data_IF_871510641232
#
_entry.id   IF_871510641232
#
_cell.length_a   1.000
_cell.length_b   1.000
_cell.length_c   1.000
_cell.angle_alpha   90.00
_cell.angle_beta   90.00
_cell.angle_gamma   90.00
#
_symmetry.space_group_name_H-M   'P 1'
#
loop_
_entity.id
_entity.type
_entity.pdbx_description
1 polymer ?
#
# COMPACT_ATOMS: atom_id res chain seq x y z
N UNK A 1 -5.88 19.78 -16.35
CA UNK A 1 -5.16 19.44 -14.81
C UNK A 1 -5.53 18.54 -13.93
N UNK A 2 -4.88 17.44 -13.82
CA UNK A 2 -4.97 16.02 -13.37
C UNK A 2 -6.12 16.44 -12.66
N UNK A 3 -6.87 15.89 -11.88
CA UNK A 3 -8.16 16.09 -10.94
C UNK A 3 -8.02 14.97 -10.36
N UNK A 4 -7.13 15.25 -8.93
CA UNK A 4 -7.02 13.67 -7.86
C UNK A 4 -8.88 13.45 -7.15
N UNK A 5 -9.26 12.26 -7.44
CA UNK A 5 -9.99 11.40 -7.07
C UNK A 5 -9.97 11.60 -5.08
N UNK A 6 -8.47 10.48 -5.23
CA UNK A 6 -8.41 10.31 -3.99
C UNK A 6 -7.08 9.25 -3.89
N UNK A 7 -6.18 8.83 -2.72
CA UNK A 7 -5.31 8.04 -2.95
C UNK A 7 -5.34 6.61 -1.85
N UNK A 8 -4.62 5.47 -1.72
CA UNK A 8 -4.39 4.91 -1.31
C UNK A 8 -3.05 3.98 -1.10
N UNK A 9 -2.83 4.27 0.36
CA UNK A 9 -1.07 4.17 0.27
C UNK A 9 -1.05 2.77 0.90
N UNK A 10 -0.12 2.35 1.39
CA UNK A 10 0.80 1.50 1.82
C UNK A 10 0.01 -0.13 0.78
N UNK A 11 0.01 0.35 -0.04
CA UNK A 11 -0.59 -0.54 -1.43
C UNK A 11 0.77 -1.88 -1.76
N UNK A 12 0.47 -2.58 -1.40
CA UNK A 12 1.51 -4.15 -1.39
C UNK A 12 1.59 -5.12 -2.00
N UNK A 13 2.56 -5.31 -2.75
CA UNK A 13 2.74 -6.55 -3.67
C UNK A 13 4.01 -7.03 -3.58
N UNK A 14 3.48 -7.96 -3.11
CA UNK A 14 5.12 -8.87 -2.46
C UNK A 14 5.64 -8.77 -1.44
N UNK A 15 6.79 -7.47 -1.78
CA UNK A 15 7.07 -6.70 -0.73
C UNK A 15 7.65 -5.57 -1.00
N UNK A 16 7.06 -5.09 -2.13
CA UNK A 16 7.08 -3.54 -3.22
C UNK A 16 5.33 -2.91 -2.40
N UNK A 17 5.88 -2.04 -2.25
CA UNK A 17 4.52 -1.15 -1.13
C UNK A 17 5.17 0.17 -2.44
N UNK A 18 3.49 0.82 -2.74
CA UNK A 18 2.76 1.62 -3.78
C UNK A 18 2.65 2.68 -2.91
N UNK A 19 2.04 3.54 -3.55
CA UNK A 19 1.31 4.94 -3.06
C UNK A 19 0.14 4.88 -4.67
N UNK A 20 -0.81 4.69 -4.22
CA UNK A 20 -2.14 4.54 -5.64
C UNK A 20 -2.51 5.98 -5.78
N UNK A 21 -2.62 6.88 -6.36
CA UNK A 21 -3.40 8.02 -6.37
C UNK A 21 -4.39 7.62 -7.87
N UNK A 22 -5.35 7.89 -7.96
CA UNK A 22 -6.54 7.82 -8.19
C UNK A 22 -6.98 9.32 -9.16
N UNK A 23 -7.06 9.26 -10.54
CA UNK A 23 -7.80 10.43 -10.90
C UNK A 23 -8.69 10.48 -11.55
N UNK A 24 -9.21 11.40 -12.26
CA UNK A 24 -10.54 10.91 -13.01
C UNK A 24 -10.14 10.35 -14.43
N UNK A 25 -9.19 9.78 -14.83
CA UNK A 25 -9.06 9.18 -16.20
C UNK A 25 -7.89 7.94 -15.79
N UNK A 26 -7.31 7.72 -14.29
CA UNK A 26 -6.00 6.90 -14.59
C UNK A 26 -5.80 6.53 -12.85
N UNK A 27 -5.19 5.41 -12.82
CA UNK A 27 -4.43 4.93 -11.33
C UNK A 27 -3.01 5.11 -11.80
N UNK A 28 -2.25 6.71 -10.97
CA UNK A 28 -1.05 6.20 -11.35
C UNK A 28 0.00 5.66 -10.07
N UNK A 29 0.56 4.29 -10.14
CA UNK A 29 1.27 3.62 -8.85
C UNK A 29 2.49 4.44 -9.11
N UNK A 30 2.56 5.01 -7.43
CA UNK A 30 4.09 5.64 -7.28
C UNK A 30 4.87 4.63 -6.46
N UNK A 31 6.10 3.73 -6.82
CA UNK A 31 6.66 2.95 -6.02
C UNK A 31 6.90 3.70 -4.40
N UNK A 32 6.69 3.71 -3.63
CA UNK A 32 7.24 4.15 -2.48
C UNK A 32 8.14 3.75 -1.74
N UNK A 33 8.41 2.45 -1.55
CA UNK A 33 9.61 1.95 -0.88
C UNK A 33 9.33 0.10 -1.48
N UNK A 34 11.19 -0.63 -1.78
CA UNK A 34 10.94 -1.75 -1.98
C UNK A 34 11.25 -3.02 -1.15
N UNK A 35 11.31 -3.72 -1.48
CA UNK A 35 11.48 -4.83 -0.51
C UNK A 35 13.26 -5.05 -0.61
N UNK A 36 14.01 -4.89 -0.70
CA UNK A 36 15.83 -4.74 -0.58
C UNK A 36 15.78 -3.29 -0.06
N UNK A 37 15.18 -2.30 0.24
CA UNK A 37 15.50 -1.31 1.28
C UNK A 37 14.49 -1.49 2.20
N UNK A 38 13.42 -2.02 2.20
CA UNK A 38 13.30 -3.26 3.70
C UNK A 38 13.89 -4.11 4.79
N UNK A 39 14.66 -4.93 3.84
CA UNK A 39 15.34 -5.89 4.20
C UNK A 39 16.83 -4.79 4.58
N UNK A 40 17.54 -4.20 3.62
CA UNK A 40 18.64 -2.92 4.18
C UNK A 40 18.67 -2.76 5.43
N UNK A 41 17.51 -1.62 5.63
CA UNK A 41 17.25 -1.06 6.98
C UNK A 41 16.59 -1.44 8.09
N UNK A 42 16.05 -2.83 7.76
CA UNK A 42 15.66 -3.90 8.63
C UNK A 42 17.61 -4.75 9.73
N UNK A 43 18.08 -4.68 8.68
CA UNK A 43 19.64 -5.32 8.90
C UNK A 43 20.46 -4.29 9.82
N UNK A 44 19.97 -3.23 8.52
CA UNK A 44 21.19 -2.20 9.70
C UNK A 44 20.31 -1.39 11.00
N UNK A 45 19.28 -1.39 11.32
CA UNK A 45 18.75 -1.76 12.81
C UNK A 45 19.01 -2.81 13.53
N UNK A 46 18.99 -3.95 12.50
CA UNK A 46 19.81 -5.01 13.76
C UNK A 46 21.07 -4.94 13.93
N UNK A 47 21.87 -4.48 13.20
CA UNK A 47 23.29 -4.61 13.65
C UNK A 47 23.82 -2.90 14.49
N UNK A 48 22.62 -2.25 14.29
CA UNK A 48 23.60 -1.22 15.13
C UNK A 48 22.63 -1.22 16.66
N UNK A 49 22.23 -2.04 17.23
CA UNK A 49 21.29 -2.13 18.21
C UNK A 49 21.86 -3.95 18.81
N UNK A 50 23.08 -4.08 19.44
CA UNK A 50 23.68 -5.49 19.71
C UNK A 50 22.14 -6.06 20.55
N UNK A 51 21.46 -5.25 20.94
CA UNK A 51 20.24 -6.07 21.84
C UNK A 51 19.26 -6.91 20.79
N UNK A 52 19.29 -6.60 19.87
CA UNK A 52 18.89 -6.93 18.52
C UNK A 52 19.58 -8.27 17.52
N UNK A 53 20.79 -8.46 17.90
CA UNK A 53 20.87 -9.98 17.16
C UNK A 53 20.01 -10.96 17.36
N UNK A 54 19.34 -11.20 16.89
CA UNK A 54 18.53 -12.52 16.80
C UNK A 54 19.13 -14.03 17.12
N UNK A 55 19.24 -14.86 18.17
CA UNK A 55 19.94 -16.30 17.92
C UNK A 55 18.92 -16.57 16.61
N UNK A 56 19.80 -17.44 16.05
CA UNK A 56 19.26 -18.45 14.97
C UNK A 56 18.20 -19.52 15.31
N UNK A 57 17.84 -19.75 16.96
CA UNK A 57 17.49 -20.29 16.91
C UNK A 57 16.14 -20.42 18.15
N UNK A 58 14.48 -20.22 18.03
CA UNK A 58 13.24 -20.40 18.28
C UNK A 58 12.90 -19.50 19.70
N UNK A 59 13.53 -17.87 19.81
CA UNK A 59 12.96 -17.45 20.78
C UNK A 59 11.89 -16.39 19.83
N UNK A 60 11.03 -16.12 20.42
CA UNK A 60 9.49 -15.07 20.33
C UNK A 60 10.39 -13.83 19.65
N UNK A 61 10.17 -13.51 18.58
CA UNK A 61 10.34 -12.14 18.36
C UNK A 61 9.76 -11.08 18.98
N UNK A 62 10.03 -10.62 20.09
CA UNK A 62 9.48 -9.54 20.47
C UNK A 62 8.76 -8.60 20.01
N UNK A 63 6.99 -8.89 20.19
CA UNK A 63 6.19 -8.82 19.96
C UNK A 63 6.29 -7.09 19.16
N UNK A 64 6.45 -6.64 20.16
CA UNK A 64 6.35 -4.73 20.56
C UNK A 64 7.15 -4.39 19.69
N UNK A 65 8.63 -4.99 19.27
CA UNK A 65 9.89 -4.59 18.33
C UNK A 65 9.12 -4.34 16.94
N UNK A 66 9.08 -5.87 16.38
CA UNK A 66 7.86 -6.07 15.17
C UNK A 66 6.64 -4.97 15.23
N UNK A 67 6.43 -5.03 15.87
CA UNK A 67 5.07 -3.61 15.60
C UNK A 67 5.27 -2.26 16.03
N UNK A 68 6.61 -1.92 16.51
CA UNK A 68 7.42 -0.99 16.40
C UNK A 68 8.00 -0.68 14.75
N UNK A 69 8.85 -1.76 14.17
CA UNK A 69 9.00 -1.66 13.15
C UNK A 69 8.30 -1.62 11.98
N UNK A 70 6.92 -2.36 12.27
CA UNK A 70 5.40 -1.92 11.15
C UNK A 70 5.39 -0.91 10.89
N UNK A 71 5.13 -0.18 12.25
CA UNK A 71 4.65 1.21 12.52
C UNK A 71 5.55 1.67 11.45
N UNK A 72 6.66 2.03 11.92
CA UNK A 72 7.88 3.18 11.23
C UNK A 72 7.46 2.58 9.85
N UNK A 73 7.47 1.50 9.09
CA UNK A 73 7.30 0.91 7.68
C UNK A 73 5.61 1.83 6.78
N UNK A 74 4.98 1.93 7.70
CA UNK A 74 3.57 2.79 7.23
C UNK A 74 3.81 3.61 7.44
N UNK A 75 4.38 4.34 8.42
CA UNK A 75 4.49 5.80 8.28
C UNK A 75 5.30 6.51 7.90
N UNK A 76 6.84 5.68 7.29
CA UNK A 76 7.34 6.44 6.50
C UNK A 76 6.83 6.01 5.30
N UNK A 77 6.08 5.44 4.61
CA UNK A 77 5.45 5.10 3.35
C UNK A 77 4.45 6.07 3.05
N UNK A 78 3.35 6.46 4.09
CA UNK A 78 2.89 7.61 4.48
C UNK A 78 3.37 8.75 4.32
N UNK A 79 4.63 9.41 4.67
CA UNK A 79 5.37 10.16 4.50
C UNK A 79 5.85 10.57 2.77
N UNK A 80 6.35 9.33 2.31
CA UNK A 80 6.78 9.36 1.19
C UNK A 80 5.40 9.48 -0.08
N UNK A 81 4.51 9.07 0.44
CA UNK A 81 2.91 9.21 -0.56
C UNK A 81 2.68 10.73 -0.10
N UNK A 82 2.24 11.57 0.66
CA UNK A 82 2.05 12.92 0.67
C UNK A 82 2.97 13.89 -0.22
N UNK A 83 4.19 13.33 -0.08
CA UNK A 83 5.71 14.39 -0.44
C UNK A 83 4.98 13.83 -1.72
N UNK A 84 4.73 12.91 -2.93
CA UNK A 84 4.50 12.50 -4.11
C UNK A 84 3.13 13.63 -4.41
N UNK A 85 2.12 13.21 -3.45
CA UNK A 85 1.16 14.32 -3.67
C UNK A 85 0.98 15.69 -4.11
N UNK A 86 1.92 16.53 -2.67
CA UNK A 86 1.98 17.83 -3.13
C UNK A 86 2.75 18.06 -3.51
N UNK A 87 4.04 17.03 -4.37
CA UNK A 87 4.75 17.58 -6.10
C UNK A 87 4.49 17.01 -7.21
N UNK A 88 2.92 16.55 -7.02
CA UNK A 88 2.70 15.47 -8.21
C UNK A 88 2.68 15.85 -9.76
N UNK A 89 2.54 17.27 -9.72
CA UNK A 89 3.07 17.69 -11.19
C UNK A 89 4.32 17.43 -11.66
N UNK A 90 5.50 17.66 -10.65
CA UNK A 90 6.39 17.43 -10.65
C UNK A 90 7.44 16.19 -10.98
N UNK A 91 6.43 15.33 -10.37
CA UNK A 91 6.98 13.50 -10.12
C UNK A 91 6.26 13.18 -11.65
N UNK A 92 5.34 13.63 -11.85
CA UNK A 92 4.70 13.17 -13.45
C UNK A 92 5.73 13.36 -14.91
N UNK A 93 6.23 14.23 -14.60
CA UNK A 93 7.09 15.36 -15.54
C UNK A 93 8.91 14.52 -14.95
N UNK A 94 8.78 13.57 -14.59
CA UNK A 94 10.67 13.52 -14.27
C UNK A 94 10.62 12.15 -15.01
N UNK A 95 11.98 12.17 -16.16
CA UNK A 95 12.55 11.70 -16.81
C UNK A 95 13.79 10.55 -16.40
N UNK A 96 13.80 9.94 -16.35
CA UNK A 96 12.81 8.61 -16.98
C UNK A 96 11.40 8.81 -15.63
N UNK A 97 10.25 8.13 -16.04
CA UNK A 97 9.50 8.22 -15.49
C UNK A 97 9.44 7.40 -13.69
N UNK A 98 9.20 7.44 -12.75
CA UNK A 98 9.07 6.34 -11.58
C UNK A 98 7.69 5.95 -11.23
N UNK A 99 6.68 6.16 -12.03
CA UNK A 99 5.29 5.50 -11.51
C UNK A 99 4.71 4.37 -12.74
N UNK A 100 3.60 3.90 -12.70
CA UNK A 100 3.40 3.26 -13.64
C UNK A 100 1.91 3.72 -13.56
N UNK A 101 1.36 3.70 -15.17
CA UNK A 101 -0.06 4.41 -15.29
C UNK A 101 -0.86 2.79 -15.65
N UNK A 102 -2.13 2.66 -15.11
CA UNK A 102 -3.15 1.83 -15.08
C UNK A 102 -4.51 2.81 -15.58
N UNK A 103 -4.53 2.80 -16.97
CA UNK A 103 -5.97 3.25 -17.61
C UNK A 103 -7.47 2.38 -16.99
N UNK A 104 -8.00 3.46 -16.91
CA UNK A 104 -9.36 2.94 -16.05
C UNK A 104 -10.23 2.13 -17.31
N UNK A 105 -9.92 2.38 -18.71
CA UNK A 105 -10.03 1.59 -19.79
C UNK A 105 -9.30 -0.05 -19.40
N UNK A 106 -8.06 -0.60 -19.17
CA UNK A 106 -7.72 -1.69 -18.98
C UNK A 106 -8.44 -2.63 -17.84
N UNK A 107 -8.91 -2.10 -16.56
CA UNK A 107 -9.20 -2.32 -15.87
C UNK A 107 -10.62 -2.74 -16.16
N UNK A 108 -11.23 -4.19 -15.73
CA UNK A 108 -12.48 -4.97 -16.05
C UNK A 108 -13.11 -5.29 -15.23
N UNK A 109 -12.58 -5.41 -13.63
CA UNK A 109 -13.17 -5.64 -12.58
C UNK A 109 -12.16 -4.98 -11.44
N UNK A 110 -13.03 -4.34 -10.13
CA UNK A 110 -12.16 -4.05 -9.27
C UNK A 110 -12.67 -4.45 -7.64
N UNK A 111 -11.92 -5.80 -6.97
CA UNK A 111 -12.67 -5.86 -5.93
C UNK A 111 -12.19 -4.97 -4.54
N UNK A 112 -12.84 -4.88 -3.42
CA UNK A 112 -12.03 -4.22 -2.79
C UNK A 112 -12.77 -4.94 -1.08
N UNK A 113 -11.65 -5.75 -0.28
CA UNK A 113 -11.71 -6.32 1.02
C UNK A 113 -11.36 -5.72 1.88
N UNK A 114 -12.21 -5.55 3.38
CA UNK A 114 -11.98 -5.22 4.21
C UNK A 114 -11.07 -6.39 5.32
N UNK A 115 -10.75 -7.92 4.60
CA UNK A 115 -10.36 -8.46 5.24
C UNK A 115 -10.82 -9.21 5.98
N UNK A 116 -10.47 -10.69 6.68
CA UNK A 116 -11.10 -11.59 7.53
C UNK A 116 -10.32 -12.24 8.47
N UNK A 117 -10.77 -12.55 9.34
CA UNK A 117 -9.91 -13.29 10.99
C UNK A 117 -8.74 -14.13 10.01
N UNK A 118 -9.02 -14.96 8.70
CA UNK A 118 -8.29 -15.56 7.99
C UNK A 118 -7.47 -15.08 6.25
N UNK A 119 -8.25 -13.79 6.19
CA UNK A 119 -7.37 -13.46 5.32
C UNK A 119 -7.33 -11.39 5.57
N UNK A 120 -5.31 -10.91 4.75
CA UNK A 120 -5.93 -9.75 4.82
C UNK A 120 -6.42 -9.05 4.14
N UNK A 121 -7.11 -7.39 4.47
CA UNK A 121 -7.72 -6.81 3.35
C UNK A 121 -6.87 -6.27 2.21
N UNK A 122 -7.09 -6.34 1.25
CA UNK A 122 -7.36 -6.36 -0.10
C UNK A 122 -8.00 -5.67 -1.38
N UNK A 123 -7.08 -4.97 -2.38
CA UNK A 123 -7.49 -4.60 -3.26
C UNK A 123 -6.78 -5.25 -4.76
N UNK A 124 -8.02 -5.99 -5.58
CA UNK A 124 -8.04 -7.07 -6.59
C UNK A 124 -8.12 -5.80 -8.37
N UNK A 125 -7.28 -5.50 -8.55
CA UNK A 125 -7.59 -4.86 -10.19
C UNK A 125 -7.30 -6.03 -11.51
N UNK A 126 -8.27 -6.70 -11.83
CA UNK A 126 -8.07 -7.05 -12.86
C UNK A 126 -8.32 -6.28 -14.46
N UNK A 127 -6.47 -6.41 -15.00
CA UNK A 127 -6.76 -5.45 -15.69
C UNK A 127 -5.54 -6.19 -17.07
N UNK A 128 -6.26 -6.33 -18.42
CA UNK A 128 -5.66 -6.96 -19.30
C UNK A 128 -5.63 -8.30 -19.45
N UNK A 129 -6.47 -8.98 -18.43
CA UNK A 129 -6.72 -10.42 -17.93
C UNK A 129 -5.44 -10.79 -17.16
N UNK A 130 -5.15 -9.84 -16.42
CA UNK A 130 -4.12 -10.06 -15.53
C UNK A 130 -4.78 -9.56 -14.08
N UNK A 131 -4.42 -10.25 -12.92
CA UNK A 131 -5.04 -9.75 -11.61
C UNK A 131 -3.51 -9.46 -11.17
N UNK A 132 -4.10 -7.90 -10.40
CA UNK A 132 -2.89 -7.31 -9.63
C UNK A 132 -3.14 -7.25 -8.06
N UNK A 133 -3.15 -8.14 -7.37
CA UNK A 133 -3.11 -8.11 -6.24
C UNK A 133 -2.64 -7.37 -4.92
N UNK A 134 -2.93 -6.23 -4.42
CA UNK A 134 -2.35 -5.12 -3.51
C UNK A 134 -3.19 -5.57 -2.40
N UNK A 135 -1.94 -6.13 -1.40
CA UNK A 135 -2.66 -6.06 0.33
C UNK A 135 -2.18 -4.48 1.04
N UNK A 136 -3.47 -4.30 1.50
CA UNK A 136 -3.40 -2.98 1.84
C UNK A 136 -2.96 -2.97 3.26
N UNK A 137 -1.62 -2.41 3.44
CA UNK A 137 -1.21 -2.64 4.67
C UNK A 137 -1.35 -1.57 6.18
N UNK A 138 -2.16 -1.98 6.83
CA UNK A 138 -2.52 -0.53 7.72
C UNK A 138 -1.87 -1.31 9.06
N UNK A 139 -1.75 0.08 10.13
CA UNK A 139 -1.61 -0.27 11.62
C UNK A 139 -2.63 -0.68 12.34
N UNK A 140 -2.99 -1.38 12.10
CA UNK A 140 -4.16 -2.16 13.11
C UNK A 140 -4.00 -3.07 14.05
N UNK A 141 -3.33 -3.91 14.85
CA UNK A 141 -2.61 -4.65 15.84
C UNK A 141 -4.08 -4.70 16.21
N UNK A 142 -5.01 -4.03 16.97
CA UNK A 142 -6.22 -4.10 17.54
C UNK A 142 -7.21 -4.51 16.97
N UNK A 143 -7.53 -4.41 15.44
CA UNK A 143 -8.28 -5.06 14.41
C UNK A 143 -8.14 -6.01 14.09
N UNK A 144 -6.72 -7.16 14.67
CA UNK A 144 -6.73 -8.39 13.96
C UNK A 144 -6.37 -8.16 12.32
N UNK A 145 -6.12 -7.09 12.18
CA UNK A 145 -5.15 -7.08 10.53
C UNK A 145 -6.37 -6.48 9.49
N UNK A 146 -7.45 -6.26 9.95
CA UNK A 146 -8.55 -5.67 8.92
C UNK A 146 -8.34 -4.45 9.27
N UNK A 147 -8.66 -3.09 7.92
CA UNK A 147 -8.81 -2.05 8.14
C UNK A 147 -9.66 -1.38 9.22
N UNK A 148 -9.18 -0.59 9.26
CA UNK A 148 -10.11 0.81 10.51
C UNK A 148 -11.18 1.22 9.47
N UNK A 149 -12.31 1.04 9.85
CA UNK A 149 -13.66 1.38 9.40
C UNK A 149 -13.57 2.34 8.69
N UNK A 150 -12.82 3.61 9.08
CA UNK A 150 -12.81 4.94 8.00
C UNK A 150 -12.10 5.05 7.04
N UNK A 151 -11.00 4.04 7.08
CA UNK A 151 -10.08 4.11 6.12
C UNK A 151 -10.74 2.90 4.86
N UNK A 152 -11.47 2.10 5.15
CA UNK A 152 -12.18 1.00 4.47
C UNK A 152 -13.29 1.93 3.63
N UNK A 153 -14.04 2.54 4.38
CA UNK A 153 -15.05 3.20 4.04
C UNK A 153 -14.64 4.59 3.17
N UNK A 154 -13.05 5.81 3.60
CA UNK A 154 -12.39 6.01 2.25
C UNK A 154 -12.03 5.51 1.49
N UNK A 155 -11.55 4.11 0.84
CA UNK A 155 -10.88 3.66 0.00
C UNK A 155 -12.62 3.15 -0.59
N UNK A 156 -13.61 3.01 -0.31
CA UNK A 156 -14.81 2.56 -0.63
C UNK A 156 -15.32 3.83 -1.67
N UNK A 157 -15.04 4.72 -1.36
CA UNK A 157 -15.81 5.83 -1.82
C UNK A 157 -14.59 6.30 -2.63
N UNK A 158 -13.65 6.43 -2.63
CA UNK A 158 -12.65 6.84 -3.97
C UNK A 158 -12.48 5.23 -5.31
N UNK A 159 -12.75 4.38 -4.68
CA UNK A 159 -13.26 3.22 -5.57
C UNK A 159 -13.96 3.47 -6.31
N UNK A 160 -15.32 3.86 -5.85
CA UNK A 160 -16.90 3.81 -5.99
C UNK A 160 -16.61 4.98 -7.30
N UNK A 161 -16.14 6.19 -6.86
CA UNK A 161 -16.12 7.38 -7.76
C UNK A 161 -15.05 7.01 -8.88
N UNK A 162 -14.16 6.14 -8.77
CA UNK A 162 -13.21 6.13 -9.76
C UNK A 162 -13.80 4.55 -11.07
N UNK A 163 -14.37 3.81 -10.16
CA UNK A 163 -14.43 2.15 -11.12
C UNK A 163 -16.02 2.51 -11.58
N UNK A 164 -17.18 2.73 -10.51
CA UNK A 164 -18.54 2.88 -10.50
C UNK A 164 -18.94 1.08 -10.12
N UNK A 165 -19.79 0.78 -11.33
CA UNK A 165 -20.11 -0.51 -11.50
C UNK A 165 -18.82 -1.55 -11.42
N UNK A 166 -17.94 -1.38 -11.91
CA UNK A 166 -16.51 -1.87 -11.82
C UNK A 166 -16.47 -2.79 -10.58
N UNK A 167 -16.95 -2.13 -9.74
CA UNK A 167 -16.25 -2.04 -7.86
C UNK A 167 -16.97 -2.90 -7.54
N UNK A 168 -16.61 -4.08 -6.75
CA UNK A 168 -17.04 -5.37 -5.84
C UNK A 168 -16.67 -4.62 -4.71
N UNK A 169 -17.14 -4.32 -3.83
CA UNK A 169 -16.88 -4.41 -2.27
C UNK A 169 -17.45 -5.88 -1.31
N UNK A 170 -16.17 -6.43 -1.05
CA UNK A 170 -16.34 -7.52 -0.60
C UNK A 170 -16.50 -7.09 1.37
N UNK A 171 -17.15 -7.76 2.33
CA UNK A 171 -17.12 -7.56 4.21
C UNK A 171 -16.89 -8.44 4.52
#
# INVERSE_FOLDING_TARGET
MIKVIGAIDNATVWNTTYHLIFTNEEIYQFLTMEGKEQRSDLIRTQISNPYRMIPLGGTVSNYKVTQEEVSWLIDENLRRGKEIEENLDSKIKEVPPKFTVIPYSSVDKVELTNGTPLSLPHLLLDSDGKKIKFHLVHNNFKGRGKLNEDIFLSYENILKEAFGDKLNVKN
#
